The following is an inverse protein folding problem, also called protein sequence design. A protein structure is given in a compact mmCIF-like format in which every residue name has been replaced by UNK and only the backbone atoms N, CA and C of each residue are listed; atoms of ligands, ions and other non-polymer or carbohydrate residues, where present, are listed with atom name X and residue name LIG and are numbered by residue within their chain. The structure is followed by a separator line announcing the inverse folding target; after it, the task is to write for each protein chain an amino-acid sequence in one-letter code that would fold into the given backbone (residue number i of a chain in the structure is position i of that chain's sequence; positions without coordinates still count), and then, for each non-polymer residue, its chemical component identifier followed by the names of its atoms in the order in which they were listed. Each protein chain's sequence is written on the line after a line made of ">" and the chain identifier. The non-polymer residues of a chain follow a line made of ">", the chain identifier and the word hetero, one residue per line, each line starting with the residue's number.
data_IF_972794778285
#
_entry.id   IF_972794778285
#
_cell.length_a   1.000
_cell.length_b   1.000
_cell.length_c   1.000
_cell.angle_alpha   90.00
_cell.angle_beta   90.00
_cell.angle_gamma   90.00
#
_symmetry.space_group_name_H-M   'P 1'
#
loop_
_entity.id
_entity.type
_entity.pdbx_description
1 polymer ?
#
# COMPACT_ATOMS: atom_id res chain seq x y z
N UNK A 1 -7.05 6.52 74.27
CA UNK A 1 -5.86 7.53 73.44
C UNK A 1 -5.70 6.06 71.77
N UNK A 2 -5.97 6.50 70.67
CA UNK A 2 -5.82 6.35 69.64
C UNK A 2 -6.76 6.03 68.76
N UNK A 3 -6.72 7.72 67.60
CA UNK A 3 -8.29 8.16 66.66
C UNK A 3 -7.70 6.98 65.43
N UNK A 4 -8.85 6.18 65.36
CA UNK A 4 -8.53 5.67 63.77
C UNK A 4 -8.83 6.51 62.68
N UNK A 5 -7.68 7.10 61.96
CA UNK A 5 -7.42 7.51 60.46
C UNK A 5 -8.67 6.92 59.96
N UNK A 6 -9.34 8.22 59.36
CA UNK A 6 -10.13 8.25 57.88
C UNK A 6 -9.35 8.14 56.96
N UNK A 7 -8.98 6.91 56.33
CA UNK A 7 -8.83 6.99 54.86
C UNK A 7 -9.83 7.20 53.73
N UNK A 8 -9.35 8.86 53.49
CA UNK A 8 -10.06 9.13 52.30
C UNK A 8 -9.47 8.86 51.22
N UNK A 9 -10.12 7.35 50.79
CA UNK A 9 -9.54 7.24 49.45
C UNK A 9 -10.19 8.08 48.41
N UNK A 10 -9.02 8.92 48.21
CA UNK A 10 -9.67 10.01 47.05
C UNK A 10 -9.80 8.70 45.66
N UNK A 11 -10.97 8.21 45.10
CA UNK A 11 -11.48 8.04 44.15
C UNK A 11 -11.42 8.66 43.06
N UNK A 12 -9.95 8.56 42.42
CA UNK A 12 -10.09 8.71 41.31
C UNK A 12 -11.08 9.16 40.37
N UNK A 13 -11.79 9.82 39.71
CA UNK A 13 -12.37 10.27 38.92
C UNK A 13 -12.65 10.01 38.05
N UNK A 14 -12.45 8.30 37.07
CA UNK A 14 -11.89 8.62 35.70
C UNK A 14 -12.86 9.12 35.16
N UNK A 15 -12.17 10.22 34.07
CA UNK A 15 -13.03 11.21 32.99
C UNK A 15 -13.35 10.02 31.98
N UNK A 16 -14.69 10.01 32.08
CA UNK A 16 -15.05 9.34 30.43
C UNK A 16 -14.76 10.02 29.30
N UNK A 17 -14.24 9.83 28.28
CA UNK A 17 -14.42 10.91 27.10
C UNK A 17 -16.36 10.91 26.61
N UNK A 18 -16.32 12.53 26.52
CA UNK A 18 -17.78 12.82 26.18
C UNK A 18 -17.81 12.39 24.73
N UNK A 19 -18.54 12.41 24.31
CA UNK A 19 -19.78 11.48 23.12
C UNK A 19 -18.94 12.29 21.40
N UNK A 20 -18.67 14.15 22.19
CA UNK A 20 -18.39 15.46 21.53
C UNK A 20 -16.97 15.06 21.11
N UNK A 21 -16.36 14.93 21.98
CA UNK A 21 -14.59 14.60 21.66
C UNK A 21 -14.34 13.54 20.57
N UNK A 22 -15.23 12.76 20.74
CA UNK A 22 -15.22 11.66 20.11
C UNK A 22 -15.41 11.83 18.27
N UNK A 23 -16.56 12.65 18.28
CA UNK A 23 -17.35 12.68 17.23
C UNK A 23 -16.60 14.11 16.48
N UNK A 24 -16.20 14.95 16.98
CA UNK A 24 -15.00 16.12 16.18
C UNK A 24 -13.87 15.80 15.55
N UNK A 25 -13.22 14.51 16.30
CA UNK A 25 -12.03 13.68 15.81
C UNK A 25 -12.12 13.12 14.70
N UNK A 26 -13.73 12.59 15.12
CA UNK A 26 -13.84 11.59 13.26
C UNK A 26 -14.14 12.33 12.02
N UNK A 27 -14.99 13.82 12.19
CA UNK A 27 -14.90 14.25 11.34
C UNK A 27 -13.96 15.35 10.76
N UNK A 28 -12.87 15.82 11.29
CA UNK A 28 -11.91 15.92 10.93
C UNK A 28 -10.88 15.04 10.41
N UNK A 29 -10.61 14.19 10.99
CA UNK A 29 -10.11 12.74 9.85
C UNK A 29 -11.22 13.08 8.59
N UNK A 30 -12.33 12.38 8.71
CA UNK A 30 -13.17 12.61 7.52
C UNK A 30 -13.07 13.55 6.47
N UNK A 31 -12.70 14.97 6.86
CA UNK A 31 -12.40 16.00 5.86
C UNK A 31 -11.04 16.14 5.20
N UNK A 32 -9.94 15.35 6.30
CA UNK A 32 -8.54 15.10 5.40
C UNK A 32 -8.78 13.79 4.98
N UNK A 33 -9.66 12.98 4.67
CA UNK A 33 -9.11 11.19 4.10
C UNK A 33 -10.10 11.90 2.47
N UNK A 34 -11.11 12.97 2.89
CA UNK A 34 -12.29 13.09 1.26
C UNK A 34 -11.20 13.62 0.37
N UNK A 35 -10.39 14.96 0.72
CA UNK A 35 -9.21 14.91 0.24
C UNK A 35 -8.03 14.10 -0.33
N UNK A 36 -7.54 13.60 0.50
CA UNK A 36 -7.05 12.18 0.05
C UNK A 36 -6.93 10.97 -0.96
N UNK A 37 -8.47 10.56 0.00
CA UNK A 37 -8.85 9.78 -1.45
C UNK A 37 -8.88 10.14 -2.82
N UNK A 38 -9.47 10.66 -3.54
CA UNK A 38 -9.51 10.79 -5.00
C UNK A 38 -7.90 10.93 -5.72
N UNK A 39 -6.65 11.64 -5.04
CA UNK A 39 -5.48 12.08 -4.69
C UNK A 39 -4.79 10.61 -4.81
N UNK A 40 -5.04 9.82 -4.02
CA UNK A 40 -4.95 8.24 -4.16
C UNK A 40 -5.15 7.17 -5.79
N UNK A 41 -6.45 7.43 -5.87
CA UNK A 41 -6.78 7.09 -7.14
C UNK A 41 -6.02 6.83 -8.16
N UNK A 42 -5.71 8.67 -8.23
CA UNK A 42 -4.40 9.04 -9.91
C UNK A 42 -2.83 8.21 -9.11
N UNK A 43 -2.93 8.36 -8.46
CA UNK A 43 -1.49 7.48 -7.70
C UNK A 43 -1.08 6.51 -8.13
N UNK A 44 -2.70 5.91 -7.69
CA UNK A 44 -2.41 4.12 -8.28
C UNK A 44 -2.18 4.03 -10.10
N UNK A 45 -2.91 4.81 -10.46
CA UNK A 45 -2.82 4.26 -12.32
C UNK A 45 -1.44 4.71 -12.38
N UNK A 46 -1.16 5.88 -12.15
CA UNK A 46 -0.06 6.13 -12.29
C UNK A 46 1.50 4.96 -11.95
N UNK A 47 1.14 4.62 -10.62
CA UNK A 47 2.27 3.99 -10.55
C UNK A 47 2.16 2.42 -11.32
N UNK A 48 0.82 2.13 -11.98
CA UNK A 48 0.75 0.42 -13.19
C UNK A 48 1.54 0.85 -13.73
N UNK A 49 1.33 2.11 -14.13
CA UNK A 49 1.54 2.58 -15.68
C UNK A 49 3.42 2.83 -15.67
N UNK A 50 4.03 2.99 -14.59
CA UNK A 50 5.54 3.16 -14.49
C UNK A 50 5.95 1.75 -14.25
N UNK A 51 5.04 0.81 -13.56
CA UNK A 51 5.64 -0.72 -13.45
C UNK A 51 5.39 -0.89 -14.77
N UNK A 52 4.70 -1.16 -15.55
CA UNK A 52 4.18 -1.41 -17.19
C UNK A 52 5.55 -0.83 -18.03
N UNK A 53 6.36 0.60 -17.63
CA UNK A 53 7.54 1.01 -18.51
C UNK A 53 8.64 0.59 -17.98
N UNK A 54 8.65 0.29 -16.52
CA UNK A 54 10.15 -0.32 -16.17
C UNK A 54 10.16 -2.35 -17.14
N UNK A 55 9.02 -2.51 -16.61
CA UNK A 55 9.39 -4.04 -17.32
C UNK A 55 9.63 -4.16 -19.43
N UNK A 56 9.15 -2.44 -19.46
CA UNK A 56 9.28 -2.84 -21.25
C UNK A 56 10.71 -2.01 -21.36
N UNK A 57 10.92 -1.40 -20.13
CA UNK A 57 12.68 -1.55 -20.30
C UNK A 57 12.99 -2.22 -20.52
N UNK A 58 13.06 -3.13 -19.21
CA UNK A 58 14.02 -4.35 -18.77
C UNK A 58 13.96 -5.24 -20.13
N UNK A 59 12.55 -5.94 -20.89
CA UNK A 59 12.22 -6.24 -21.73
C UNK A 59 13.79 -5.59 -23.12
N UNK A 60 13.58 -4.74 -23.49
CA UNK A 60 14.07 -3.54 -24.60
C UNK A 60 15.70 -4.01 -24.11
N UNK A 61 16.02 -3.57 -23.09
CA UNK A 61 17.71 -3.91 -22.80
C UNK A 61 17.63 -5.75 -22.82
N UNK A 62 17.17 -6.40 -22.91
CA UNK A 62 17.33 -8.15 -22.73
C UNK A 62 17.07 -8.12 -24.53
N UNK A 63 16.69 -7.31 -25.18
CA UNK A 63 16.15 -7.64 -26.78
C UNK A 63 17.79 -7.54 -27.31
N UNK A 64 17.73 -6.09 -26.91
CA UNK A 64 19.46 -5.20 -27.14
C UNK A 64 20.09 -6.44 -26.68
N UNK A 65 20.40 -6.71 -25.68
CA UNK A 65 21.67 -7.81 -25.46
C UNK A 65 21.84 -9.15 -26.60
N UNK A 66 20.54 -9.77 -26.58
CA UNK A 66 20.72 -11.00 -27.48
C UNK A 66 20.33 -10.53 -29.00
N UNK A 67 20.11 -9.37 -28.84
CA UNK A 67 20.85 -9.31 -30.85
C UNK A 67 22.06 -8.92 -30.96
N UNK A 68 22.52 -8.24 -30.04
CA UNK A 68 24.16 -7.80 -30.01
C UNK A 68 25.15 -8.91 -30.14
N UNK A 69 24.85 -10.49 -29.21
CA UNK A 69 24.90 -11.44 -29.34
C UNK A 69 24.56 -12.37 -30.24
N UNK A 70 23.37 -12.34 -31.28
CA UNK A 70 23.23 -13.62 -31.58
C UNK A 70 22.76 -13.03 -33.50
N UNK A 71 22.98 -11.62 -33.31
CA UNK A 71 22.91 -10.48 -34.61
C UNK A 71 21.47 -11.22 -35.15
N UNK A 72 20.28 -11.09 -34.54
CA UNK A 72 19.03 -11.91 -34.94
C UNK A 72 18.06 -11.32 -33.42
N UNK A 73 16.69 -11.18 -33.59
CA UNK A 73 15.68 -11.41 -32.44
C UNK A 73 15.61 -12.46 -32.01
N UNK A 74 14.92 -12.91 -30.91
CA UNK A 74 15.09 -14.08 -30.13
C UNK A 74 13.46 -14.67 -31.07
N UNK A 75 13.32 -16.28 -31.46
CA UNK A 75 12.32 -16.46 -32.17
C UNK A 75 11.49 -16.23 -31.24
N UNK A 76 10.21 -15.67 -31.74
CA UNK A 76 8.72 -15.40 -31.15
C UNK A 76 7.84 -16.80 -30.83
N UNK A 77 7.58 -16.41 -29.49
CA UNK A 77 6.69 -18.23 -29.17
C UNK A 77 5.67 -19.17 -29.49
N UNK A 78 5.69 -18.55 -31.00
CA UNK A 78 4.59 -19.53 -31.81
C UNK A 78 5.23 -20.30 -32.42
N UNK A 79 6.66 -20.75 -31.64
CA UNK A 79 7.55 -22.22 -32.56
C UNK A 79 7.45 -23.20 -31.91
N UNK A 80 6.81 -23.23 -30.40
CA UNK A 80 6.51 -23.79 -29.57
C UNK A 80 5.97 -25.57 -29.94
N UNK A 81 6.77 -26.79 -30.51
CA UNK A 81 5.56 -27.74 -30.95
C UNK A 81 4.84 -28.18 -29.88
N UNK A 82 3.30 -27.75 -30.28
CA UNK A 82 2.39 -28.40 -28.96
C UNK A 82 2.25 -29.32 -28.05
N UNK A 83 3.28 -29.70 -28.14
CA UNK A 83 3.63 -31.74 -27.69
C UNK A 83 4.77 -31.69 -26.58
N UNK A 84 5.90 -31.22 -26.33
CA UNK A 84 7.03 -31.38 -25.22
C UNK A 84 6.58 -30.83 -24.10
N UNK A 85 5.66 -30.93 -22.76
CA UNK A 85 5.82 -30.71 -22.00
C UNK A 85 5.23 -31.80 -21.24
N UNK A 86 5.42 -33.09 -21.35
CA UNK A 86 5.39 -34.45 -20.52
C UNK A 86 6.42 -34.72 -20.02
N UNK A 87 6.80 -33.74 -18.78
CA UNK A 87 8.11 -34.63 -18.04
C UNK A 87 7.68 -33.66 -16.85
#
# INVERSE_FOLDING_TARGET
>A
MTGRQERRDRASRRRGFTLIELLVVIAVIGILASLLLPALGGAKSAAFSARCQSNLRQLGLALNLYVDDFERYPPSAGGLPRGTLAR
#
